data_IF_430427201853
#
_entry.id   IF_430427201853
#
_cell.length_a   1.000
_cell.length_b   1.000
_cell.length_c   1.000
_cell.angle_alpha   90.00
_cell.angle_beta   90.00
_cell.angle_gamma   90.00
#
_symmetry.space_group_name_H-M   'P 1'
#
loop_
_entity.id
_entity.type
_entity.pdbx_description
1 polymer ?
#
# COMPACT_ATOMS: atom_id res chain seq x y z
N UNK A 1 3.94 -1.80 -21.54
CA UNK A 1 4.69 -2.74 -21.01
C UNK A 1 3.70 -4.31 -20.96
N UNK A 2 4.28 -5.52 -20.67
CA UNK A 2 3.84 -6.86 -20.85
C UNK A 2 3.40 -7.55 -19.36
N UNK A 3 1.47 -8.02 -19.18
CA UNK A 3 1.20 -7.82 -18.25
C UNK A 3 1.37 -9.50 -17.90
N UNK A 4 1.90 -9.99 -16.99
CA UNK A 4 2.54 -11.01 -16.64
C UNK A 4 1.74 -11.86 -15.35
N UNK A 5 1.56 -12.99 -15.73
CA UNK A 5 0.75 -13.95 -14.45
C UNK A 5 1.69 -14.38 -13.95
N UNK A 6 1.62 -15.08 -12.46
CA UNK A 6 2.22 -15.06 -10.98
C UNK A 6 3.82 -15.82 -11.67
N UNK A 7 3.43 -16.51 -12.41
CA UNK A 7 4.68 -17.98 -12.14
C UNK A 7 5.81 -16.81 -13.30
N UNK A 8 5.35 -16.14 -14.56
CA UNK A 8 6.31 -15.74 -15.52
C UNK A 8 6.89 -14.41 -15.15
N UNK A 9 5.92 -13.63 -14.32
CA UNK A 9 6.75 -12.73 -13.22
C UNK A 9 7.75 -13.09 -12.68
N UNK A 10 7.28 -14.10 -11.41
CA UNK A 10 8.31 -14.45 -11.15
C UNK A 10 9.58 -14.75 -11.34
N UNK A 11 9.84 -15.63 -12.41
CA UNK A 11 10.80 -16.18 -13.03
C UNK A 11 11.08 -14.66 -13.95
N UNK A 12 10.78 -13.70 -14.51
CA UNK A 12 11.39 -12.34 -14.88
C UNK A 12 12.05 -12.15 -13.75
N UNK A 13 11.84 -11.54 -12.55
CA UNK A 13 12.17 -11.23 -11.49
C UNK A 13 13.25 -11.29 -11.42
N UNK A 14 13.64 -13.13 -11.02
CA UNK A 14 14.57 -14.33 -10.62
C UNK A 14 16.09 -13.47 -11.90
N UNK A 15 15.23 -14.10 -12.78
CA UNK A 15 16.42 -13.69 -14.22
C UNK A 15 16.74 -12.45 -13.83
N UNK A 16 16.29 -11.08 -13.95
CA UNK A 16 16.84 -9.52 -14.23
C UNK A 16 17.46 -9.90 -13.15
N UNK A 17 17.78 -9.81 -11.65
CA UNK A 17 17.90 -9.60 -10.51
C UNK A 17 19.66 -10.76 -10.33
N UNK A 18 19.74 -12.22 -10.78
CA UNK A 18 20.74 -12.68 -11.50
C UNK A 18 21.35 -12.09 -12.23
N UNK A 19 20.77 -11.29 -13.41
CA UNK A 19 21.58 -10.84 -14.27
C UNK A 19 22.23 -9.21 -13.49
N UNK A 20 21.93 -8.82 -12.38
CA UNK A 20 22.42 -7.88 -11.79
C UNK A 20 21.56 -6.68 -12.46
N UNK A 21 20.30 -6.52 -13.03
CA UNK A 21 19.87 -5.67 -14.37
C UNK A 21 18.88 -4.55 -12.70
N UNK A 22 18.74 -3.86 -12.83
CA UNK A 22 17.90 -2.68 -12.12
C UNK A 22 16.42 -2.77 -12.87
N UNK A 23 15.31 -3.07 -12.22
CA UNK A 23 14.02 -3.17 -12.75
C UNK A 23 12.59 -3.22 -11.90
N UNK A 24 11.98 -2.39 -12.19
CA UNK A 24 10.32 -1.99 -11.52
C UNK A 24 9.70 -3.66 -11.61
N UNK A 25 8.76 -3.08 -10.45
CA UNK A 25 7.03 -4.47 -10.49
C UNK A 25 6.22 -3.66 -9.59
N UNK A 26 5.42 -3.90 -10.26
CA UNK A 26 3.98 -3.32 -10.18
C UNK A 26 3.15 -5.31 -9.93
N UNK A 27 2.62 -4.86 -8.88
CA UNK A 27 1.56 -6.51 -8.51
C UNK A 27 0.68 -6.16 -8.20
N UNK A 28 -0.31 -6.55 -8.21
CA UNK A 28 -2.03 -6.80 -8.41
C UNK A 28 -2.53 -7.16 -7.02
N UNK A 29 -3.65 -6.97 -6.92
CA UNK A 29 -3.60 -7.78 -5.42
C UNK A 29 -3.98 -8.95 -4.79
N UNK A 30 -4.46 -9.60 -5.78
CA UNK A 30 -4.60 -11.31 -5.55
C UNK A 30 -3.28 -11.88 -6.05
N UNK A 31 -2.11 -11.20 -6.35
CA UNK A 31 -0.86 -11.40 -6.81
C UNK A 31 -0.94 -12.89 -8.10
N UNK A 32 -1.71 -12.65 -8.96
CA UNK A 32 -2.07 -13.38 -10.40
C UNK A 32 -1.80 -12.48 -11.60
N UNK A 33 -1.26 -11.20 -11.47
CA UNK A 33 -0.98 -10.10 -12.59
C UNK A 33 0.33 -9.30 -11.93
N UNK A 34 1.33 -9.33 -12.76
CA UNK A 34 2.29 -8.15 -12.70
C UNK A 34 2.95 -7.61 -14.07
N UNK A 35 3.63 -6.07 -13.74
CA UNK A 35 4.09 -6.13 -14.70
C UNK A 35 5.78 -5.38 -14.44
N UNK A 36 6.46 -5.99 -14.97
CA UNK A 36 8.20 -6.55 -14.57
C UNK A 36 8.52 -5.95 -15.59
N UNK A 37 9.48 -4.77 -15.36
CA UNK A 37 10.50 -3.99 -16.82
C UNK A 37 11.49 -4.06 -16.09
N UNK A 38 12.74 -4.00 -17.02
CA UNK A 38 13.76 -3.47 -16.67
C UNK A 38 13.89 -1.81 -16.85
N UNK A 39 14.87 -0.90 -16.09
CA UNK A 39 14.57 0.02 -15.79
C UNK A 39 15.37 0.62 -16.82
N UNK A 40 15.69 0.27 -18.00
CA UNK A 40 16.72 0.71 -18.98
C UNK A 40 15.24 0.33 -19.90
N UNK A 41 14.43 -0.21 -19.86
CA UNK A 41 13.12 0.13 -21.13
C UNK A 41 12.13 0.10 -21.29
N UNK A 42 11.98 1.22 -19.89
CA UNK A 42 10.92 1.87 -19.26
C UNK A 42 10.70 2.86 -20.20
N UNK A 43 9.38 3.07 -20.96
CA UNK A 43 8.72 4.18 -21.42
C UNK A 43 8.56 5.28 -20.80
N UNK A 44 8.74 6.21 -20.46
CA UNK A 44 8.29 7.70 -19.12
C UNK A 44 7.19 7.76 -19.84
N UNK A 45 6.52 7.64 -21.34
CA UNK A 45 5.19 7.94 -21.78
C UNK A 45 4.17 6.90 -21.23
N UNK A 46 4.54 5.93 -20.79
CA UNK A 46 3.45 4.81 -19.92
C UNK A 46 3.65 4.48 -19.14
N UNK A 47 4.87 4.90 -18.24
CA UNK A 47 5.07 4.78 -16.41
C UNK A 47 5.76 5.37 -16.20
N UNK A 48 5.85 6.74 -15.45
CA UNK A 48 6.54 7.41 -14.21
C UNK A 48 6.00 6.54 -12.68
N UNK A 49 7.48 6.72 -11.82
CA UNK A 49 8.03 6.42 -10.56
C UNK A 49 8.31 7.23 -10.28
N UNK A 50 8.23 7.45 -9.31
CA UNK A 50 9.39 8.30 -7.79
C UNK A 50 9.34 7.51 -6.44
N UNK A 51 10.32 6.59 -6.60
CA UNK A 51 10.59 6.36 -4.94
C UNK A 51 11.83 6.68 -4.02
N UNK A 52 11.94 6.57 -2.89
CA UNK A 52 12.93 6.91 -2.35
C UNK A 52 14.58 6.63 -2.69
N UNK A 53 14.45 5.27 -3.52
CA UNK A 53 16.13 4.56 -4.06
C UNK A 53 15.87 5.00 -5.51
N UNK A 54 14.95 4.87 -6.16
CA UNK A 54 14.95 5.09 -7.79
C UNK A 54 13.13 6.05 -8.52
N UNK A 55 14.08 7.02 -9.66
CA UNK A 55 13.34 7.37 -10.19
C UNK A 55 13.60 7.35 -11.85
N UNK A 56 11.81 7.53 -12.39
CA UNK A 56 12.46 8.10 -13.92
C UNK A 56 11.66 8.65 -14.51
N UNK A 57 11.64 9.96 -13.57
CA UNK A 57 10.92 11.22 -13.99
C UNK A 57 11.52 11.82 -14.99
N UNK A 58 11.68 12.67 -16.07
CA UNK A 58 12.57 13.70 -17.19
C UNK A 58 12.45 14.78 -16.21
N UNK A 59 13.33 15.28 -16.53
CA UNK A 59 14.09 16.41 -16.33
C UNK A 59 13.02 17.63 -17.43
N UNK A 60 12.49 18.66 -17.00
CA UNK A 60 11.29 19.31 -17.25
C UNK A 60 10.25 19.01 -17.76
N UNK A 61 9.65 17.56 -17.29
CA UNK A 61 8.20 17.56 -17.58
C UNK A 61 7.37 18.25 -16.93
N UNK A 62 6.27 18.48 -17.72
CA UNK A 62 5.38 19.64 -18.22
C UNK A 62 3.77 18.81 -17.34
N UNK A 63 3.54 19.95 -16.55
CA UNK A 63 1.87 19.58 -16.45
C UNK A 63 1.20 20.84 -15.85
N UNK A 64 0.05 20.79 -15.86
CA UNK A 64 -1.21 21.92 -15.63
C UNK A 64 -0.71 22.36 -14.04
N UNK A 65 -1.18 23.90 -14.21
CA UNK A 65 -0.81 24.63 -13.20
C UNK A 65 -2.25 25.17 -13.04
N UNK A 66 -3.13 24.54 -13.15
CA UNK A 66 -4.57 25.32 -13.06
C UNK A 66 -4.80 24.90 -11.47
N UNK A 67 -6.22 25.90 -10.94
CA UNK A 67 -6.54 25.27 -9.44
C UNK A 67 -7.25 24.05 -9.71
N UNK A 68 -7.00 23.20 -8.46
CA UNK A 68 -7.38 21.67 -8.54
C UNK A 68 -9.04 22.10 -7.86
N UNK A 69 -10.14 21.40 -8.84
CA UNK A 69 -11.55 21.08 -9.10
C UNK A 69 -11.46 19.63 -8.14
N UNK A 70 -12.03 19.09 -7.50
CA UNK A 70 -11.87 18.11 -6.81
C UNK A 70 -13.36 17.86 -6.30
N UNK A 71 -14.19 16.93 -6.55
CA UNK A 71 -15.53 16.59 -6.48
C UNK A 71 -15.59 14.88 -6.30
N UNK A 72 -15.82 14.38 -5.14
CA UNK A 72 -15.88 12.78 -4.88
C UNK A 72 -17.90 12.91 -4.92
N UNK A 73 -18.23 11.35 -4.80
CA UNK A 73 -19.19 11.08 -5.15
C UNK A 73 -19.44 9.81 -3.91
N UNK A 74 -19.19 10.01 -2.51
CA UNK A 74 -18.71 8.70 -1.56
C UNK A 74 -19.76 7.48 -1.75
N UNK A 75 -19.90 6.15 -1.18
CA UNK A 75 -20.94 5.63 -0.98
C UNK A 75 -21.43 6.14 0.03
N UNK A 76 -23.43 6.02 -0.05
CA UNK A 76 -24.12 6.10 0.89
C UNK A 76 -23.76 5.27 2.25
N UNK A 77 -24.12 5.95 3.61
CA UNK A 77 -23.77 5.50 4.82
C UNK A 77 -24.23 4.09 4.84
N UNK A 78 -25.39 4.00 4.67
CA UNK A 78 -26.16 2.74 4.35
C UNK A 78 -25.62 1.67 3.70
N UNK A 79 -25.19 1.73 2.61
CA UNK A 79 -24.47 0.79 1.79
C UNK A 79 -22.85 0.22 2.30
N UNK A 80 -22.49 1.23 3.16
CA UNK A 80 -21.30 0.71 4.01
C UNK A 80 -21.58 0.01 5.16
N UNK A 81 -22.63 0.67 5.19
CA UNK A 81 -23.12 -0.34 6.79
C UNK A 81 -22.97 -1.35 6.98
N UNK A 82 -23.86 -1.73 5.13
CA UNK A 82 -24.15 -3.21 4.90
C UNK A 82 -22.55 -3.69 4.68
N UNK A 83 -22.01 -3.44 4.20
CA UNK A 83 -20.18 -3.74 4.07
C UNK A 83 -19.94 -3.79 5.21
N UNK A 84 -19.37 -3.19 6.19
CA UNK A 84 -18.76 -3.45 7.44
C UNK A 84 -19.45 -4.66 8.27
N UNK A 85 -20.84 -4.49 8.19
CA UNK A 85 -21.48 -5.41 9.17
C UNK A 85 -21.19 -6.47 8.80
N UNK A 86 -21.33 -7.05 7.63
CA UNK A 86 -20.92 -8.33 7.25
C UNK A 86 -19.16 -8.69 7.56
N UNK A 87 -18.14 -7.88 7.35
CA UNK A 87 -17.19 -8.28 7.99
C UNK A 87 -17.31 -8.71 9.02
N UNK A 88 -17.74 -7.79 10.17
CA UNK A 88 -17.77 -8.26 11.54
C UNK A 88 -18.68 -9.17 11.86
N UNK A 89 -19.76 -9.72 10.96
CA UNK A 89 -20.74 -11.21 11.21
C UNK A 89 -19.37 -11.67 11.15
N UNK A 90 -18.67 -12.05 10.07
CA UNK A 90 -17.78 -13.04 9.74
C UNK A 90 -16.39 -13.16 10.92
N UNK A 91 -15.91 -12.01 11.14
CA UNK A 91 -15.06 -11.79 12.29
C UNK A 91 -16.22 -12.75 13.84
N UNK A 92 -17.27 -12.38 14.17
CA UNK A 92 -17.59 -13.04 15.25
C UNK A 92 -17.81 -14.11 15.14
N UNK A 93 -18.23 -14.52 14.11
CA UNK A 93 -18.06 -16.04 13.30
C UNK A 93 -16.97 -17.10 13.48
N UNK A 94 -15.37 -15.95 13.81
CA UNK A 94 -13.99 -16.55 13.90
C UNK A 94 -13.16 -16.79 12.78
N UNK A 95 -13.97 -16.55 11.55
CA UNK A 95 -13.83 -16.68 10.13
C UNK A 95 -12.27 -15.72 9.94
N UNK A 96 -12.40 -14.34 10.47
CA UNK A 96 -11.48 -13.33 10.18
C UNK A 96 -11.34 -13.08 11.76
N UNK A 97 -9.63 -11.86 11.80
CA UNK A 97 -9.51 -11.21 13.26
C UNK A 97 -9.50 -9.98 12.95
N UNK A 98 -9.37 -9.39 11.28
CA UNK A 98 -9.01 -8.59 11.03
C UNK A 98 -9.48 -8.52 9.43
N UNK A 99 -10.17 -7.62 9.03
CA UNK A 99 -9.87 -7.39 7.44
C UNK A 99 -10.12 -6.26 7.43
N UNK A 100 -9.03 -5.77 6.23
CA UNK A 100 -8.73 -4.17 5.84
C UNK A 100 -10.31 -4.24 4.62
N UNK A 101 -11.37 -3.41 4.92
CA UNK A 101 -12.21 -3.42 3.83
C UNK A 101 -12.57 -2.08 3.12
N UNK A 102 -12.24 -2.20 1.87
CA UNK A 102 -12.34 -0.79 1.18
C UNK A 102 -13.34 -0.56 0.45
N UNK A 103 -13.62 0.56 -0.47
CA UNK A 103 -14.56 1.71 -1.12
C UNK A 103 -13.60 2.01 -2.35
N UNK A 104 -14.97 1.73 -3.44
CA UNK A 104 -14.21 2.61 -4.54
C UNK A 104 -15.10 3.66 -5.03
N UNK A 105 -14.73 4.83 -4.84
CA UNK A 105 -15.18 6.23 -4.63
C UNK A 105 -15.44 6.91 -6.22
N UNK A 106 -16.26 6.91 -6.91
CA UNK A 106 -16.14 8.35 -8.40
C UNK A 106 -15.95 9.54 -7.81
N UNK A 107 -14.93 9.91 -8.50
CA UNK A 107 -13.88 11.33 -8.71
C UNK A 107 -14.30 11.94 -10.04
N UNK A 108 -14.59 13.01 -9.49
CA UNK A 108 -14.78 14.58 -11.14
C UNK A 108 -13.52 15.26 -10.72
N UNK A 109 -12.70 15.82 -11.45
CA UNK A 109 -11.51 15.78 -11.55
C UNK A 109 -11.08 17.04 -12.66
N UNK A 110 -10.63 18.05 -12.89
CA UNK A 110 -10.08 18.89 -13.87
C UNK A 110 -8.59 18.19 -14.46
N UNK A 111 -7.80 17.48 -13.49
CA UNK A 111 -6.35 17.03 -13.59
C UNK A 111 -6.40 16.03 -14.39
N UNK A 112 -4.99 15.40 -15.33
CA UNK A 112 -5.45 14.27 -15.47
C UNK A 112 -4.59 13.14 -14.66
N UNK A 113 -4.67 12.04 -14.27
CA UNK A 113 -3.80 11.05 -13.67
C UNK A 113 -2.37 11.40 -13.23
N UNK A 114 -1.82 11.67 -14.88
CA UNK A 114 -0.54 12.53 -15.06
C UNK A 114 -0.32 13.86 -14.16
N UNK A 115 -0.67 15.25 -14.43
CA UNK A 115 -1.21 16.28 -13.71
C UNK A 115 -1.30 15.57 -12.15
N UNK A 116 -1.99 14.77 -11.94
CA UNK A 116 -1.93 14.33 -10.52
C UNK A 116 -0.50 13.38 -10.00
N UNK A 117 -0.28 13.10 -10.53
CA UNK A 117 1.37 12.28 -10.27
C UNK A 117 2.03 13.27 -10.30
N UNK A 118 2.59 14.79 -11.30
CA UNK A 118 3.44 15.39 -11.25
C UNK A 118 3.18 16.16 -9.87
N UNK A 119 2.28 17.12 -9.95
CA UNK A 119 1.99 17.49 -8.34
C UNK A 119 1.67 16.85 -6.65
N UNK A 120 1.84 15.44 -6.79
CA UNK A 120 1.77 14.98 -5.80
C UNK A 120 2.92 14.86 -4.79
N UNK A 121 3.04 14.98 -3.65
CA UNK A 121 3.76 14.48 -2.58
C UNK A 121 3.97 13.38 -1.73
N UNK A 122 4.51 12.28 -2.37
CA UNK A 122 4.39 11.23 -1.45
C UNK A 122 5.70 10.49 -1.54
N UNK A 123 6.07 9.79 -0.70
CA UNK A 123 7.28 8.91 -0.33
C UNK A 123 7.80 7.51 -1.73
N UNK A 124 6.42 7.18 -2.14
CA UNK A 124 6.45 6.31 -3.40
C UNK A 124 5.25 6.67 -3.58
N UNK A 125 5.27 7.21 -5.40
CA UNK A 125 4.53 7.47 -6.38
C UNK A 125 4.51 6.42 -7.76
N UNK A 126 3.77 6.28 -8.15
CA UNK A 126 3.47 5.79 -9.50
C UNK A 126 2.89 6.07 -10.67
N UNK A 127 2.45 6.26 -11.50
CA UNK A 127 1.91 6.34 -12.86
C UNK A 127 1.80 5.64 -13.55
N UNK A 128 0.73 5.29 -14.35
CA UNK A 128 0.36 4.33 -15.42
C UNK A 128 -0.53 5.13 -16.40
N UNK A 129 0.29 5.00 -17.23
CA UNK A 129 -0.78 5.84 -18.74
C UNK A 129 -2.28 5.42 -18.58
N UNK A 130 -3.24 5.49 -18.81
CA UNK A 130 -4.91 5.79 -18.80
C UNK A 130 -4.93 4.18 -17.81
N UNK A 131 -4.09 3.67 -16.77
CA UNK A 131 -5.12 3.00 -15.67
C UNK A 131 -4.51 3.35 -14.14
N UNK A 132 -3.58 4.11 -13.80
CA UNK A 132 -4.00 4.77 -12.16
C UNK A 132 -2.68 5.78 -12.20
N UNK A 133 -2.94 6.15 -11.11
CA UNK A 133 -2.13 6.99 -10.08
C UNK A 133 -2.29 6.28 -8.89
N UNK A 134 -1.02 6.21 -8.18
CA UNK A 134 -0.81 5.72 -6.74
C UNK A 134 0.28 6.89 -5.86
N UNK A 135 0.07 6.83 -4.85
CA UNK A 135 0.79 8.13 -4.12
C UNK A 135 1.19 7.41 -2.54
N UNK A 136 1.93 6.38 -2.40
CA UNK A 136 1.70 5.85 -0.73
C UNK A 136 2.79 6.10 0.25
N UNK A 137 2.40 6.43 1.24
CA UNK A 137 3.28 6.64 2.35
C UNK A 137 3.80 5.45 2.90
N UNK A 138 3.58 3.99 3.05
CA UNK A 138 3.06 2.73 3.18
C UNK A 138 4.34 1.83 2.82
N UNK A 139 5.67 1.97 3.36
CA UNK A 139 6.51 0.54 2.71
C UNK A 139 5.72 -1.08 3.03
N UNK A 140 6.02 -1.28 1.99
CA UNK A 140 5.51 -3.27 2.14
C UNK A 140 7.07 -4.10 2.84
N UNK A 141 8.34 -3.55 1.97
CA UNK A 141 9.28 -4.21 2.57
C UNK A 141 10.22 -3.45 1.77
N UNK A 142 11.78 -3.57 2.66
CA UNK A 142 13.15 -3.30 2.08
C UNK A 142 14.14 -4.07 2.06
N UNK A 143 14.89 -4.39 1.27
CA UNK A 143 15.76 -5.45 1.81
C UNK A 143 17.21 -4.22 1.08
N UNK A 144 17.76 -5.00 2.03
CA UNK A 144 19.61 -4.34 2.16
C UNK A 144 20.52 -5.18 1.19
N UNK A 145 21.46 -4.74 1.27
CA UNK A 145 22.35 -6.17 0.34
C UNK A 145 23.16 -6.52 0.53
N UNK A 146 23.06 -6.91 1.95
CA UNK A 146 23.47 -7.83 3.19
C UNK A 146 22.16 -9.08 3.47
N UNK A 147 21.28 -8.63 2.47
CA UNK A 147 20.03 -9.61 2.77
C UNK A 147 18.80 -9.66 3.86
N UNK A 148 18.99 -8.30 4.74
CA UNK A 148 18.14 -7.97 5.75
C UNK A 148 17.30 -7.19 5.43
N UNK A 149 15.95 -8.30 5.36
CA UNK A 149 14.54 -7.62 4.86
C UNK A 149 14.03 -6.76 6.18
N UNK A 150 13.40 -5.72 5.88
CA UNK A 150 12.87 -5.05 7.11
C UNK A 150 11.10 -4.66 6.66
N UNK A 151 10.30 -4.31 7.54
CA UNK A 151 9.15 -4.24 7.25
C UNK A 151 9.01 -2.94 8.07
N UNK A 152 7.78 -1.87 7.83
CA UNK A 152 7.61 -0.69 9.23
C UNK A 152 6.33 -0.66 9.15
N UNK A 153 5.59 -1.19 9.65
CA UNK A 153 4.15 -1.48 9.87
C UNK A 153 3.69 -0.08 10.92
N UNK A 154 2.91 0.95 10.51
CA UNK A 154 2.32 2.50 11.05
C UNK A 154 0.92 1.85 11.58
N UNK A 155 0.86 2.52 12.67
CA UNK A 155 -0.78 2.50 13.07
C UNK A 155 -0.95 3.52 14.33
N UNK A 156 -1.90 4.12 13.72
CA UNK A 156 -2.16 5.52 14.89
C UNK A 156 -1.72 6.86 14.52
N UNK A 157 -2.16 7.87 14.56
CA UNK A 157 -1.95 9.15 14.15
C UNK A 157 -2.99 9.88 15.10
N UNK A 158 -1.57 11.55 15.23
CA UNK A 158 -2.49 12.23 15.97
C UNK A 158 -1.87 13.91 15.81
N UNK A 159 -2.29 14.57 15.52
CA UNK A 159 -2.10 15.92 15.33
C UNK A 159 -1.03 16.56 16.41
N UNK A 160 0.51 16.59 15.48
CA UNK A 160 1.59 17.25 16.21
C UNK A 160 1.52 18.63 17.53
N UNK A 161 0.35 19.36 16.90
CA UNK A 161 0.69 20.50 17.69
C UNK A 161 -0.10 20.32 18.83
N UNK A 162 -1.26 19.40 19.16
CA UNK A 162 -1.70 18.89 20.58
C UNK A 162 -1.10 19.19 21.86
N UNK A 163 -1.17 19.47 22.94
CA UNK A 163 -0.92 19.57 24.19
C UNK A 163 -0.79 18.08 24.34
N UNK A 164 0.60 17.51 24.75
CA UNK A 164 0.69 15.75 25.30
C UNK A 164 0.24 14.90 24.24
N UNK A 165 0.74 15.44 22.99
CA UNK A 165 0.28 14.66 21.85
C UNK A 165 0.88 12.99 21.45
N UNK A 166 2.27 13.39 21.82
CA UNK A 166 2.94 12.06 21.79
C UNK A 166 2.19 10.87 23.41
N UNK A 167 2.07 11.69 24.25
CA UNK A 167 1.57 10.82 25.48
C UNK A 167 -0.04 10.15 24.56
N UNK A 168 -0.86 10.91 24.64
CA UNK A 168 -1.96 10.54 24.51
C UNK A 168 -1.49 9.20 22.93
N UNK A 169 -1.20 9.76 22.35
CA UNK A 169 -0.95 8.83 21.49
C UNK A 169 0.02 7.33 21.76
N UNK A 170 0.23 7.52 22.70
CA UNK A 170 1.16 5.88 23.40
C UNK A 170 0.42 5.45 24.30
N UNK A 171 -0.47 6.18 25.04
CA UNK A 171 -1.26 5.31 25.84
C UNK A 171 -2.85 4.97 25.19
N UNK A 172 -3.27 5.57 23.51
CA UNK A 172 -4.13 4.78 23.52
C UNK A 172 -4.32 3.37 23.48
N UNK A 173 -5.53 2.78 24.44
CA UNK A 173 -5.30 1.14 24.27
C UNK A 173 -5.40 0.48 23.22
N UNK A 174 -6.90 1.10 21.89
CA UNK A 174 -7.21 0.95 21.14
C UNK A 174 -6.02 0.78 20.02
N UNK A 175 -5.28 1.90 20.29
CA UNK A 175 -4.33 1.81 18.77
C UNK A 175 -3.21 0.87 19.19
N UNK A 176 -2.84 0.88 20.63
CA UNK A 176 -2.08 -0.47 20.69
C UNK A 176 -2.07 -1.79 20.62
N UNK A 177 -3.41 -2.31 20.61
CA UNK A 177 -4.38 -3.51 20.44
C UNK A 177 -3.67 -3.83 18.89
N UNK A 178 -4.44 -2.41 18.30
CA UNK A 178 -4.41 -2.70 16.82
C UNK A 178 -3.03 -2.81 16.00
N UNK A 179 -1.85 -2.17 16.61
CA UNK A 179 -0.45 -2.16 16.12
C UNK A 179 -0.13 -3.55 16.69
N UNK A 180 -0.24 -3.53 17.56
CA UNK A 180 0.26 -5.43 18.39
C UNK A 180 0.04 -6.67 17.32
N UNK A 181 -0.97 -6.21 16.39
CA UNK A 181 -2.02 -7.29 15.86
C UNK A 181 -1.44 -7.05 14.45
N UNK A 182 -1.04 -5.78 13.95
CA UNK A 182 0.04 -5.61 12.56
C UNK A 182 1.22 -6.14 12.68
N UNK A 183 2.12 -5.84 14.06
CA UNK A 183 3.26 -6.26 13.88
C UNK A 183 3.26 -7.64 13.98
N UNK A 184 2.44 -8.23 14.71
CA UNK A 184 2.54 -9.82 15.11
C UNK A 184 2.27 -10.54 13.36
N UNK A 185 1.19 -9.78 12.86
CA UNK A 185 0.72 -10.53 11.38
C UNK A 185 1.93 -10.23 10.78
N UNK A 186 2.65 -8.92 10.48
CA UNK A 186 3.41 -9.15 9.00
C UNK A 186 4.90 -9.73 10.05
N UNK A 187 5.64 -9.92 11.24
CA UNK A 187 6.11 -10.75 11.73
C UNK A 187 5.96 -11.91 11.43
N UNK A 188 5.01 -12.64 11.26
CA UNK A 188 4.70 -13.92 10.97
C UNK A 188 4.83 -14.06 9.44
N UNK A 189 4.26 -13.04 8.37
CA UNK A 189 4.47 -13.10 7.35
C UNK A 189 6.06 -13.11 7.07
N UNK A 190 7.02 -12.21 7.26
CA UNK A 190 8.21 -12.10 7.05
C UNK A 190 9.03 -13.60 7.91
N UNK A 191 8.54 -14.11 8.49
CA UNK A 191 9.27 -15.96 9.17
C UNK A 191 9.12 -16.87 8.21
N UNK A 192 7.87 -16.30 6.91
CA UNK A 192 7.93 -17.65 5.79
C UNK A 192 9.25 -17.70 4.88
N UNK A 193 9.90 -16.46 4.52
CA UNK A 193 11.18 -16.24 3.94
C UNK A 193 12.47 -16.14 4.45
N UNK A 194 12.75 -15.23 5.99
CA UNK A 194 13.38 -14.90 6.31
C UNK A 194 13.65 -16.01 7.96
N UNK A 195 14.63 -16.06 8.26
CA UNK A 195 14.96 -16.34 9.74
C UNK A 195 15.58 -15.36 10.68
N UNK A 196 15.62 -15.51 12.21
CA UNK A 196 15.85 -14.25 12.84
C UNK A 196 15.17 -13.30 13.10
N UNK A 197 13.78 -13.24 13.02
CA UNK A 197 12.74 -12.24 12.09
C UNK A 197 12.50 -12.17 13.94
N UNK A 198 12.98 -10.54 13.96
CA UNK A 198 12.22 -9.73 15.58
C UNK A 198 11.79 -8.85 15.02
N UNK A 199 11.13 -8.07 16.21
CA UNK A 199 10.76 -6.51 16.43
C UNK A 199 12.20 -6.27 16.77
N UNK A 200 12.72 -5.40 16.24
CA UNK A 200 13.64 -4.59 16.28
C UNK A 200 13.65 -3.06 16.94
N UNK A 201 12.40 -2.65 16.63
CA UNK A 201 11.73 -1.49 17.51
C UNK A 201 10.36 -1.65 17.61
N UNK A 202 9.65 -1.39 18.69
CA UNK A 202 8.60 -1.67 18.91
C UNK A 202 7.61 -0.24 18.90
N UNK A 203 6.34 0.05 18.51
CA UNK A 203 5.77 1.39 18.65
C UNK A 203 6.77 3.17 19.30
N UNK A 204 7.44 3.14 18.70
CA UNK A 204 8.29 3.93 18.36
C UNK A 204 7.45 5.61 17.72
N UNK A 205 7.70 6.94 18.28
CA UNK A 205 6.84 7.87 17.29
C UNK A 205 7.92 8.28 16.31
N UNK A 206 7.07 8.30 15.45
CA UNK A 206 7.63 8.87 14.29
C UNK A 206 6.80 10.23 13.86
N UNK A 207 7.68 11.48 13.48
CA UNK A 207 7.21 12.71 13.53
C UNK A 207 7.39 13.18 11.68
N UNK A 208 6.10 13.23 11.47
CA UNK A 208 5.72 13.27 9.84
C UNK A 208 5.06 15.08 9.50
N UNK A 209 5.80 15.75 8.21
CA UNK A 209 5.24 17.14 7.75
C UNK A 209 4.40 16.31 7.06
N UNK A 210 2.69 16.71 7.05
CA UNK A 210 1.87 16.34 5.84
C UNK A 210 1.50 18.08 5.61
N UNK A 211 0.72 18.32 4.28
CA UNK A 211 -0.06 19.30 3.73
C UNK A 211 -0.91 20.13 4.88
N UNK A 212 -1.00 19.10 5.60
CA UNK A 212 -2.62 19.46 6.86
C UNK A 212 -1.58 20.00 8.07
N UNK A 213 -0.41 19.68 8.02
CA UNK A 213 0.67 19.95 9.47
C UNK A 213 1.38 19.42 9.74
N UNK A 214 1.86 19.04 10.83
CA UNK A 214 2.57 18.08 11.77
C UNK A 214 2.20 16.94 12.05
N UNK A 215 2.13 15.92 12.41
CA UNK A 215 1.57 15.15 12.69
C UNK A 215 2.83 13.66 13.92
N UNK A 216 2.09 12.68 14.68
CA UNK A 216 2.68 11.76 15.11
C UNK A 216 1.95 10.46 14.63
N UNK A 217 3.32 9.82 14.12
CA UNK A 217 2.35 8.53 14.08
C UNK A 217 3.54 7.31 14.76
N UNK A 218 2.85 6.16 15.20
CA UNK A 218 3.21 5.22 16.11
C UNK A 218 4.21 4.17 14.44
N UNK A 219 5.12 3.80 14.82
CA UNK A 219 5.71 2.97 13.81
C UNK A 219 6.87 1.64 14.46
N UNK A 220 6.22 0.36 13.99
CA UNK A 220 8.00 -0.49 14.50
C UNK A 220 8.59 -1.10 13.34
N UNK A 221 9.58 -1.51 13.83
CA UNK A 221 10.79 -2.08 12.57
C UNK A 221 10.70 -3.35 13.20
N UNK A 222 10.23 -4.03 11.84
CA UNK A 222 10.82 -5.88 12.13
C UNK A 222 11.47 -6.14 11.16
N UNK A 223 12.74 -7.17 11.20
CA UNK A 223 13.62 -7.48 10.65
C UNK A 223 13.96 -9.09 10.38
N UNK A 224 14.45 -9.30 9.47
CA UNK A 224 15.02 -10.66 9.24
C UNK A 224 15.96 -10.84 8.46
N UNK A 225 16.68 -12.21 8.13
CA UNK A 225 17.48 -12.30 7.58
C UNK A 225 17.11 -13.44 6.03
N UNK A 226 17.26 -12.96 5.24
CA UNK A 226 16.97 -13.62 3.98
C UNK A 226 18.17 -14.45 3.63
N UNK A 227 17.86 -15.85 2.90
CA UNK A 227 18.72 -16.82 2.71
C UNK A 227 20.09 -15.96 1.71
N UNK A 228 21.48 -16.66 1.88
CA UNK A 228 22.34 -16.08 0.60
C UNK A 228 22.24 -16.05 -0.57
N UNK A 229 20.76 -17.20 -1.15
CA UNK A 229 20.86 -16.71 -2.59
C UNK A 229 19.63 -15.96 -2.81
N UNK A 230 18.70 -14.96 -1.77
CA UNK A 230 17.64 -14.43 -1.91
C UNK A 230 18.14 -13.57 -3.44
N UNK A 231 18.91 -13.14 -3.92
CA UNK A 231 19.35 -12.79 -4.59
C UNK A 231 19.05 -12.87 -6.26
N UNK A 232 18.78 -14.24 -5.98
CA UNK A 232 18.47 -15.41 -7.22
C UNK A 232 17.01 -15.48 -7.20
N UNK A 233 16.34 -15.82 -6.12
CA UNK A 233 15.11 -15.96 -6.00
C UNK A 233 14.10 -15.02 -5.32
N UNK A 234 14.60 -13.52 -5.82
CA UNK A 234 13.72 -12.44 -5.11
C UNK A 234 12.21 -12.01 -5.65
N UNK A 235 11.88 -12.40 -6.55
CA UNK A 235 10.47 -12.71 -7.07
C UNK A 235 10.02 -13.87 -6.75
N UNK A 236 10.58 -14.90 -6.41
CA UNK A 236 9.73 -16.07 -5.68
C UNK A 236 9.38 -15.61 -3.91
N UNK A 237 10.61 -15.07 -3.22
CA UNK A 237 10.45 -14.48 -1.82
C UNK A 237 9.69 -13.61 -2.06
N UNK A 238 9.29 -12.26 -2.53
CA UNK A 238 7.82 -11.26 -2.37
C UNK A 238 6.72 -11.82 -2.50
N UNK A 239 6.73 -12.49 -3.54
CA UNK A 239 5.44 -13.06 -4.00
C UNK A 239 4.91 -14.15 -3.08
N UNK A 240 5.42 -14.74 -2.26
CA UNK A 240 5.12 -15.36 -0.95
C UNK A 240 4.68 -14.28 0.26
N UNK A 241 4.91 -13.22 0.07
CA UNK A 241 4.30 -12.37 0.84
C UNK A 241 2.99 -12.38 0.99
N UNK A 242 2.64 -12.13 -0.53
CA UNK A 242 1.74 -11.65 -0.89
C UNK A 242 0.47 -12.60 -0.55
N UNK A 243 -1.24 -11.95 -0.90
CA UNK A 243 -1.22 -10.42 -0.81
C UNK A 243 -0.66 -10.24 0.44
N UNK A 244 -0.09 -8.46 0.78
CA UNK A 244 0.62 -8.37 1.93
C UNK A 244 -0.73 -8.23 3.15
N UNK A 245 -0.22 -8.26 4.53
CA UNK A 245 -0.94 -8.99 5.44
C UNK A 245 -1.65 -7.29 6.07
N UNK A 246 -1.42 -6.24 5.73
CA UNK A 246 -1.41 -5.07 6.56
C UNK A 246 -2.58 -4.31 5.66
N UNK A 247 -3.17 -5.04 4.09
CA UNK A 247 -3.81 -4.40 3.94
C UNK A 247 -4.43 -5.43 3.61
N UNK A 248 -4.84 -6.83 4.03
CA UNK A 248 -5.31 -8.26 3.40
C UNK A 248 -6.37 -8.37 5.20
N UNK A 249 -4.87 -8.80 6.15
CA UNK A 249 -6.07 -9.27 7.24
C UNK A 249 -5.58 -10.57 7.67
N UNK A 250 -6.28 -11.29 8.11
CA UNK A 250 -6.32 -12.52 8.92
C UNK A 250 -6.77 -13.18 9.26
N UNK A 251 -6.96 -14.55 9.25
CA UNK A 251 -6.13 -15.80 7.96
C UNK A 251 -6.01 -14.95 6.49
N UNK A 252 -4.94 -14.95 5.84
CA UNK A 252 -5.32 -14.35 4.56
C UNK A 252 -6.30 -14.92 3.24
N UNK A 253 -6.39 -16.16 3.37
CA UNK A 253 -7.21 -17.25 2.42
C UNK A 253 -8.61 -16.13 2.99
N UNK A 254 -8.68 -17.09 3.59
CA UNK A 254 -10.59 -17.05 4.24
C UNK A 254 -10.82 -15.36 4.36
N UNK A 255 -9.63 -14.12 5.09
CA UNK A 255 -10.20 -13.29 4.76
C UNK A 255 -10.50 -12.40 3.44
N UNK A 256 -9.70 -12.85 2.14
CA UNK A 256 -10.03 -12.40 1.01
C UNK A 256 -11.25 -12.75 0.75
N UNK A 257 -11.79 -13.93 0.79
CA UNK A 257 -13.23 -14.23 0.29
C UNK A 257 -13.95 -13.23 1.04
N UNK A 258 -13.83 -12.96 2.41
CA UNK A 258 -14.81 -11.87 3.39
C UNK A 258 -15.18 -10.95 2.38
N UNK A 259 -13.64 -10.38 1.62
CA UNK A 259 -12.85 -9.36 1.60
C UNK A 259 -13.88 -9.16 -0.12
N UNK A 260 -13.41 -10.16 -0.77
CA UNK A 260 -14.36 -10.26 -2.08
C UNK A 260 -16.17 -10.41 -2.15
N UNK A 261 -16.53 -11.18 -0.94
CA UNK A 261 -18.36 -10.73 -0.99
C UNK A 261 -18.27 -9.42 -0.41
N UNK A 262 -17.66 -8.85 0.21
CA UNK A 262 -18.31 -7.34 1.11
C UNK A 262 -18.41 -6.51 -0.28
N UNK A 263 -17.30 -6.00 -0.46
CA UNK A 263 -16.98 -5.08 -1.67
C UNK A 263 -17.13 -5.34 -2.35
N UNK A 264 -17.75 -6.33 -3.33
CA UNK A 264 -18.27 -6.39 -4.92
C UNK A 264 -18.13 -5.69 -6.11
N UNK A 265 -16.39 -5.63 -5.93
CA UNK A 265 -15.94 -5.12 -7.29
C UNK A 265 -14.20 -5.70 -6.68
N UNK A 266 -13.39 -5.59 -8.31
CA UNK A 266 -12.20 -5.93 -7.94
C UNK A 266 -10.92 -4.87 -7.68
N UNK A 267 -10.60 -4.89 -6.48
CA UNK A 267 -9.58 -4.40 -6.53
C UNK A 267 -8.08 -4.35 -7.45
N UNK A 268 -8.05 -5.04 -8.36
CA UNK A 268 -6.88 -4.85 -9.13
C UNK A 268 -5.56 -4.27 -8.50
N UNK A 269 -5.02 -3.41 -9.55
CA UNK A 269 -3.50 -3.24 -8.58
C UNK A 269 -4.02 -2.21 -7.25
N UNK A 270 -4.87 -1.68 -7.10
CA UNK A 270 -5.27 -0.94 -5.50
C UNK A 270 -5.13 -2.30 -4.53
N UNK A 271 -4.07 -1.93 -3.13
CA UNK A 271 -3.53 -2.30 -2.08
C UNK A 271 -2.82 -3.82 -2.45
N UNK A 272 -2.13 -3.71 -4.07
CA UNK A 272 -1.19 -4.56 -4.52
C UNK A 272 0.03 -3.89 -4.12
N UNK A 273 1.16 -4.45 -4.52
CA UNK A 273 2.46 -4.18 -4.25
C UNK A 273 3.53 -3.33 -5.17
N UNK A 274 3.99 -2.33 -5.10
CA UNK A 274 4.91 -1.51 -6.25
C UNK A 274 6.32 -1.42 -5.92
N UNK A 275 7.01 -1.69 -6.42
CA UNK A 275 8.82 -0.98 -5.98
C UNK A 275 9.86 -1.22 -6.71
N UNK A 276 10.99 -1.07 -6.54
CA UNK A 276 12.08 -1.44 -7.42
C UNK A 276 13.06 -2.36 -6.81
N UNK A 277 13.84 -3.24 -7.55
CA UNK A 277 15.31 -3.87 -7.62
C UNK A 277 16.49 -3.07 -8.01
N UNK A 278 17.00 -2.32 -7.59
CA UNK A 278 18.53 -1.82 -7.41
C UNK A 278 19.57 -1.89 -7.44
N UNK A 279 20.86 -2.82 -7.68
CA UNK A 279 22.08 -2.66 -6.88
C UNK A 279 22.01 -3.83 -6.23
N UNK A 280 20.72 -4.64 -6.15
CA UNK A 280 20.72 -5.72 -4.68
C UNK A 280 20.04 -5.30 -3.79
N UNK A 281 19.50 -4.35 -4.54
CA UNK A 281 18.44 -3.74 -3.06
C UNK A 281 16.95 -3.83 -3.64
N UNK A 282 15.96 -3.83 -2.48
CA UNK A 282 14.70 -3.95 -2.66
C UNK A 282 14.22 -2.51 -1.96
N UNK A 283 13.42 -1.86 -2.81
CA UNK A 283 12.49 -0.55 -1.89
C UNK A 283 11.10 -0.68 -2.54
N UNK A 284 10.32 -1.05 -1.52
CA UNK A 284 8.64 -1.05 -2.15
C UNK A 284 7.47 -0.71 -1.05
N UNK A 285 6.63 -0.21 -1.58
CA UNK A 285 5.63 -0.21 -1.09
C UNK A 285 4.11 -0.23 -1.73
N UNK A 286 3.24 -0.70 -0.77
CA UNK A 286 1.82 -0.89 -0.79
C UNK A 286 1.08 -0.20 -1.61
N UNK A 287 0.23 -0.64 -2.51
CA UNK A 287 -0.05 0.53 -3.27
C UNK A 287 -1.87 1.09 -2.24
N UNK A 288 -1.55 2.05 -1.39
CA UNK A 288 -2.71 2.47 -1.63
C UNK A 288 -2.45 4.52 -1.98
N UNK A 289 -3.39 5.03 -0.95
CA UNK A 289 -4.11 6.46 -1.85
C UNK A 289 -4.37 6.92 -3.24
N UNK A 290 -4.78 5.63 -4.25
CA UNK A 290 -5.03 4.87 -5.20
C UNK A 290 -6.07 5.39 -6.20
N UNK A 291 -6.05 6.49 -7.24
CA UNK A 291 -6.82 6.36 -8.24
C UNK A 291 -6.87 5.70 -9.81
N UNK A 292 -7.93 4.57 -9.79
CA UNK A 292 -8.36 4.31 -11.13
C UNK A 292 -9.03 4.94 -12.58
N UNK A 293 -8.24 4.80 -13.30
CA UNK A 293 -9.57 4.63 -14.44
C UNK A 293 -9.97 3.52 -14.90
N UNK A 294 -11.47 3.85 -14.79
CA UNK A 294 -12.17 2.67 -16.03
C UNK A 294 -11.86 3.06 -17.40
N UNK A 295 -12.68 1.80 -18.44
CA UNK A 295 -12.50 1.89 -19.27
C UNK A 295 -13.39 2.80 -20.45
N UNK A 296 -14.18 3.40 -19.75
CA UNK A 296 -15.36 5.00 -20.04
C UNK A 296 -14.56 5.58 -19.62
N UNK A 297 -13.13 5.84 -18.95
CA UNK A 297 -12.32 7.34 -18.41
C UNK A 297 -12.87 7.84 -17.49
N UNK A 298 -14.12 6.60 -16.60
CA UNK A 298 -14.34 7.30 -15.07
C UNK A 298 -12.94 7.22 -13.93
N UNK A 299 -12.71 8.22 -13.43
CA UNK A 299 -11.69 7.84 -12.32
C UNK A 299 -12.69 7.77 -11.00
N UNK A 300 -12.01 7.00 -9.95
CA UNK A 300 -12.29 6.32 -9.17
C UNK A 300 -11.32 6.41 -7.95
N UNK A 301 -11.63 7.04 -7.28
CA UNK A 301 -10.91 6.93 -5.75
C UNK A 301 -10.68 5.87 -4.60
N UNK A 302 -9.57 4.88 -4.59
CA UNK A 302 -9.69 3.58 -3.83
C UNK A 302 -9.57 3.96 -2.65
N UNK A 303 -10.09 3.76 -1.50
CA UNK A 303 -9.63 3.84 0.26
C UNK A 303 -10.49 3.02 0.93
N UNK A 304 -10.19 2.50 1.75
CA UNK A 304 -10.06 1.63 3.15
C UNK A 304 -9.86 1.91 4.19
N UNK A 305 -10.14 0.60 5.30
CA UNK A 305 -9.59 0.54 6.61
C UNK A 305 -9.29 -0.70 7.35
N UNK A 306 -8.37 -0.87 8.15
CA UNK A 306 -9.10 -2.25 8.78
C UNK A 306 -10.02 -2.05 9.98
N UNK A 307 -10.85 -3.55 9.75
CA UNK A 307 -11.91 -3.66 10.53
C UNK A 307 -11.72 -4.69 11.62
N UNK A 308 -12.08 -4.69 12.60
CA UNK A 308 -12.56 -5.90 13.50
C UNK A 308 -13.98 -5.70 13.97
N UNK A 309 -14.36 -6.93 14.40
CA UNK A 309 -15.45 -7.28 15.41
C UNK A 309 -16.47 -6.05 16.27
N UNK A 310 -15.24 -5.05 16.62
CA UNK A 310 -15.20 -4.40 17.49
C UNK A 310 -15.18 -2.65 17.34
N UNK A 311 -15.17 -3.14 16.09
CA UNK A 311 -14.95 -1.65 15.29
C UNK A 311 -16.79 -1.00 15.17
N UNK A 312 -16.19 0.55 14.98
CA UNK A 312 -17.52 1.19 15.51
C UNK A 312 -17.75 1.77 14.14
N UNK A 313 -18.90 1.50 13.12
CA UNK A 313 -19.29 1.85 11.81
C UNK A 313 -19.30 3.43 11.53
N UNK A 314 -19.84 4.39 12.70
CA UNK A 314 -19.51 5.62 11.76
C UNK A 314 -18.43 6.26 12.02
N UNK A 315 -17.47 5.85 12.44
CA UNK A 315 -15.78 5.88 12.65
C UNK A 315 -15.09 5.56 11.50
N UNK A 316 -15.48 4.21 11.46
CA UNK A 316 -14.79 3.61 10.01
C UNK A 316 -15.30 4.42 8.59
N UNK A 317 -16.73 5.09 8.91
CA UNK A 317 -17.29 5.42 7.22
C UNK A 317 -16.27 6.93 7.44
N UNK A 318 -16.49 7.68 8.40
CA UNK A 318 -15.58 8.77 8.54
C UNK A 318 -14.58 8.76 8.23
N UNK A 319 -13.35 7.61 8.60
CA UNK A 319 -12.19 7.56 8.60
C UNK A 319 -11.96 7.51 6.79
N UNK A 320 -13.21 6.08 6.23
CA UNK A 320 -12.68 6.33 4.76
C UNK A 320 -12.77 7.60 4.06
N UNK A 321 -13.88 8.35 4.29
CA UNK A 321 -14.14 9.52 3.48
C UNK A 321 -13.03 10.63 3.72
N UNK A 322 -12.53 10.70 4.87
CA UNK A 322 -11.06 11.26 5.00
C UNK A 322 -9.97 11.55 4.23
N UNK A 323 -9.61 9.84 4.30
CA UNK A 323 -8.73 8.87 3.15
C UNK A 323 -8.88 9.40 1.66
N UNK A 324 -9.81 9.99 0.78
CA UNK A 324 -9.91 10.07 -0.26
C UNK A 324 -9.55 12.11 -0.23
N UNK A 325 -8.51 11.96 -0.67
CA UNK A 325 -7.70 13.39 -1.43
C UNK A 325 -6.58 12.90 -2.00
N UNK A 326 -6.40 13.99 -2.81
CA UNK A 326 -4.64 14.41 -3.74
C UNK A 326 -3.78 15.02 -2.66
N UNK A 327 -2.67 14.72 -2.39
CA UNK A 327 -1.55 14.81 -1.83
C UNK A 327 -0.77 16.43 -2.78
N UNK A 328 -1.85 17.06 -3.24
CA UNK A 328 -1.16 18.57 -3.87
C UNK A 328 -0.86 19.84 -3.00
N UNK A 329 0.27 20.17 -3.27
CA UNK A 329 0.38 21.36 -2.62
C UNK A 329 1.51 22.17 -3.30
#
# INVERSE_FOLDING_TARGET
>A
MILYDREHAIQRMNTLAKEGKDFIFIINYKADGAYVEEYADINPHELLFAFPSLSNIPEGESYSNEAVKWHTEPLTRDDYEHRINLVKQREREGDSYLANLTCKIPVRTNLSLHDIFMRSKALYRCWMKEKFVCFSPEIFVRINREGLISSFPMKGTIDATRPEAEKELMENKKEAAEHATIVDLIRNDLSIIAEQVQVKRYRYVDHLTTNKGEILQTSSEITGQLPTDYRENIGTLLFHLLPAGSITGAPKPRTMEIIDEAEGYERDFYTGVMGCYSKGQVDSAVMIRFIDQDKDGQLHYKAGGGITAQSNNDDEYKEVIEKVYVPIY
#
